data_IF_703806749148
#
_entry.id   IF_703806749148
#
_cell.length_a   1.000
_cell.length_b   1.000
_cell.length_c   1.000
_cell.angle_alpha   90.00
_cell.angle_beta   90.00
_cell.angle_gamma   90.00
#
_symmetry.space_group_name_H-M   'P 1'
#
loop_
_entity.id
_entity.type
_entity.pdbx_description
1 polymer ?
#
# COMPACT_ATOMS: atom_id res chain seq x y z
N UNK A 1 34.44 10.22 21.12
CA UNK A 1 34.10 9.76 20.22
C UNK A 1 33.67 8.23 19.54
N UNK A 2 34.39 7.34 19.94
CA UNK A 2 34.24 6.23 19.81
C UNK A 2 32.87 5.81 20.45
N UNK A 3 32.37 6.42 21.66
CA UNK A 3 31.19 5.76 22.38
C UNK A 3 29.98 6.45 21.97
N UNK A 4 29.65 7.21 21.06
CA UNK A 4 29.11 8.46 20.41
C UNK A 4 28.77 7.42 19.00
N UNK A 5 29.85 7.09 17.95
CA UNK A 5 29.76 6.16 17.15
C UNK A 5 28.51 5.10 17.33
N UNK A 6 29.11 4.28 18.69
CA UNK A 6 28.82 3.15 19.32
C UNK A 6 27.20 3.15 18.87
N UNK A 7 27.01 4.29 19.93
CA UNK A 7 25.94 4.96 20.28
C UNK A 7 24.59 5.02 19.09
N UNK A 8 25.19 5.50 17.83
CA UNK A 8 24.85 5.73 16.30
C UNK A 8 24.57 4.60 15.78
N UNK A 9 25.38 3.29 15.77
CA UNK A 9 25.40 2.42 15.31
C UNK A 9 24.25 1.49 15.96
N UNK A 10 24.25 1.77 16.88
CA UNK A 10 22.92 0.48 17.79
C UNK A 10 21.68 1.01 17.14
N UNK A 11 21.48 2.57 17.31
CA UNK A 11 20.33 3.27 16.66
C UNK A 11 20.33 2.72 15.16
N UNK A 12 20.89 2.70 14.70
CA UNK A 12 20.74 2.39 13.40
C UNK A 12 19.97 1.15 12.94
N UNK A 13 21.23 0.17 13.66
CA UNK A 13 20.55 -1.56 13.70
C UNK A 13 19.21 -1.82 14.28
N UNK A 14 18.62 -1.25 15.27
CA UNK A 14 17.15 -0.94 15.76
C UNK A 14 16.53 -0.79 15.37
N UNK A 15 16.62 0.91 13.91
CA UNK A 15 15.84 1.43 13.29
C UNK A 15 15.35 0.65 12.12
N UNK A 16 16.58 -0.36 11.27
CA UNK A 16 16.43 -1.58 10.42
C UNK A 16 15.96 -2.77 10.76
N UNK A 17 16.01 -3.07 12.06
CA UNK A 17 14.85 -4.37 12.73
C UNK A 17 13.92 -4.10 12.48
N UNK A 18 13.03 -2.83 12.85
CA UNK A 18 12.03 -2.56 12.97
C UNK A 18 11.52 -2.65 11.64
N UNK A 19 12.11 -1.83 10.70
CA UNK A 19 11.84 -1.59 9.68
C UNK A 19 11.65 -3.11 8.83
N UNK A 20 12.50 -4.14 8.99
CA UNK A 20 12.74 -5.09 8.56
C UNK A 20 11.25 -6.38 8.84
N UNK A 21 11.28 -6.04 10.69
CA UNK A 21 9.73 -6.80 10.98
C UNK A 21 8.00 -6.35 10.40
N UNK A 22 8.49 -5.01 10.08
CA UNK A 22 7.19 -4.39 8.92
C UNK A 22 6.88 -4.97 7.67
N UNK A 23 8.20 -4.88 7.15
CA UNK A 23 8.24 -5.82 5.48
C UNK A 23 7.39 -7.35 5.71
N UNK A 24 7.92 -7.77 6.83
CA UNK A 24 7.70 -9.17 7.17
C UNK A 24 5.96 -9.51 7.22
N UNK A 25 5.58 -8.20 7.67
CA UNK A 25 4.35 -8.00 8.60
C UNK A 25 3.64 -8.36 7.44
N UNK A 26 3.76 -7.15 6.41
CA UNK A 26 2.76 -6.68 5.30
C UNK A 26 2.89 -7.57 4.20
N UNK A 27 4.14 -8.14 3.98
CA UNK A 27 4.16 -9.54 3.14
C UNK A 27 3.22 -10.55 3.36
N UNK A 28 3.23 -11.20 4.78
CA UNK A 28 2.36 -11.84 5.97
C UNK A 28 0.68 -11.62 5.53
N UNK A 29 0.31 -10.42 5.97
CA UNK A 29 -0.89 -9.66 5.54
C UNK A 29 -1.25 -9.47 3.80
N UNK A 30 -0.14 -9.43 3.22
CA UNK A 30 -0.85 -9.50 1.75
C UNK A 30 -1.00 -10.82 0.70
N UNK A 31 -0.31 -11.66 1.80
CA UNK A 31 -0.44 -13.46 1.12
C UNK A 31 -1.98 -14.11 1.35
N UNK A 32 -2.56 -13.66 2.86
CA UNK A 32 -3.54 -13.75 3.14
C UNK A 32 -4.56 -14.14 2.45
N UNK A 33 -4.73 -12.65 1.02
CA UNK A 33 -6.10 -12.74 -0.12
C UNK A 33 -5.73 -14.27 -0.98
N UNK A 34 -4.83 -15.05 -1.27
CA UNK A 34 -4.64 -15.88 -1.99
C UNK A 34 -5.01 -17.15 -1.26
N UNK A 35 -4.47 -17.01 0.11
CA UNK A 35 -4.74 -18.56 0.41
C UNK A 35 -6.23 -18.60 0.87
N UNK A 36 -7.04 -17.33 0.90
CA UNK A 36 -8.41 -17.41 1.59
C UNK A 36 -8.98 -18.03 -0.08
N UNK A 37 -8.91 -17.41 -1.15
CA UNK A 37 -9.01 -17.62 -2.29
C UNK A 37 -9.47 -18.98 -2.77
N UNK A 38 -7.61 -19.80 -2.27
CA UNK A 38 -7.88 -20.96 -2.15
C UNK A 38 -8.56 -22.06 -1.53
N UNK A 39 -8.65 -21.13 -0.07
CA UNK A 39 -9.06 -22.25 1.14
C UNK A 39 -10.74 -22.38 0.29
N UNK A 40 -11.17 -21.38 -0.15
CA UNK A 40 -12.90 -21.60 -0.81
C UNK A 40 -12.77 -21.94 -2.44
N UNK A 41 -11.90 -22.19 -2.70
CA UNK A 41 -11.79 -23.13 -3.96
C UNK A 41 -12.36 -25.01 -3.27
N UNK A 42 -11.34 -24.36 -2.15
CA UNK A 42 -11.44 -26.40 -1.41
C UNK A 42 -12.90 -26.48 -0.84
N UNK A 43 -13.35 -25.62 -0.55
CA UNK A 43 -14.84 -26.03 0.33
C UNK A 43 -16.05 -25.93 -0.85
N UNK A 44 -16.00 -25.16 -2.43
CA UNK A 44 -16.84 -25.30 -2.95
C UNK A 44 -16.53 -26.63 -3.50
N UNK A 45 -15.29 -27.18 -3.62
CA UNK A 45 -15.16 -28.47 -4.32
C UNK A 45 -15.35 -29.83 -3.22
N UNK A 46 -15.20 -29.71 -1.85
CA UNK A 46 -16.01 -30.35 -0.64
C UNK A 46 -17.43 -30.46 -0.84
N UNK A 47 -17.93 -29.31 -1.13
CA UNK A 47 -19.70 -29.06 -1.10
C UNK A 47 -20.42 -29.94 -1.97
N UNK A 48 -19.63 -30.15 -2.94
CA UNK A 48 -20.07 -30.82 -4.30
C UNK A 48 -20.25 -32.29 -3.97
N UNK A 49 -19.38 -33.15 -2.92
CA UNK A 49 -19.03 -34.50 -2.51
C UNK A 49 -18.90 -34.43 -1.35
N UNK A 50 -20.48 -35.17 -0.43
CA UNK A 50 -20.35 -35.60 0.87
C UNK A 50 -19.69 -36.05 1.39
N UNK A 51 -18.11 -35.17 1.85
CA UNK A 51 -16.81 -35.56 3.01
C UNK A 51 -16.78 -34.80 3.74
N UNK A 52 -17.77 -34.74 4.79
CA UNK A 52 -17.91 -33.83 6.30
C UNK A 52 -16.27 -33.56 6.91
N UNK A 53 -16.00 -34.56 6.95
CA UNK A 53 -14.17 -34.88 7.72
C UNK A 53 -13.29 -33.79 6.66
N UNK A 54 -13.47 -33.27 5.62
CA UNK A 54 -12.38 -32.37 4.99
C UNK A 54 -12.77 -30.75 5.60
N UNK A 55 -14.47 -30.25 6.05
CA UNK A 55 -14.63 -29.44 6.09
C UNK A 55 -14.48 -29.17 7.88
N UNK A 56 -14.30 -29.78 8.74
CA UNK A 56 -13.45 -29.01 9.58
C UNK A 56 -11.63 -28.91 9.54
N UNK A 57 -10.71 -29.71 8.98
CA UNK A 57 -9.90 -29.07 8.50
C UNK A 57 -9.20 -27.55 8.08
N UNK A 58 -10.64 -27.29 7.04
CA UNK A 58 -10.55 -26.16 6.27
C UNK A 58 -10.74 -24.98 7.16
N UNK A 59 -11.73 -25.08 8.30
CA UNK A 59 -12.37 -24.55 9.38
C UNK A 59 -11.24 -23.89 10.19
N UNK A 60 -10.21 -24.63 11.01
CA UNK A 60 -9.36 -24.91 11.15
C UNK A 60 -8.51 -23.83 10.58
N UNK A 61 -7.89 -23.63 9.26
CA UNK A 61 -7.04 -23.02 8.53
C UNK A 61 -6.99 -21.80 8.20
N UNK A 62 -8.84 -21.85 7.69
CA UNK A 62 -9.44 -20.17 8.18
C UNK A 62 -9.26 -19.36 9.49
N UNK A 63 -9.14 -20.33 10.53
CA UNK A 63 -9.07 -19.84 11.66
C UNK A 63 -7.61 -19.40 11.99
N UNK A 64 -7.00 -20.06 11.37
CA UNK A 64 -5.21 -19.86 11.71
C UNK A 64 -4.71 -18.77 11.10
N UNK A 65 -5.11 -18.70 9.75
CA UNK A 65 -5.08 -17.86 8.90
C UNK A 65 -5.08 -16.39 9.20
N UNK A 66 -6.61 -16.00 9.78
CA UNK A 66 -6.97 -14.79 10.21
C UNK A 66 -6.61 -14.48 11.78
N UNK A 67 -6.40 -15.36 12.67
CA UNK A 67 -5.29 -14.77 13.96
C UNK A 67 -4.09 -14.37 13.36
N UNK A 68 -3.36 -15.29 12.36
CA UNK A 68 -2.12 -14.60 11.59
C UNK A 68 -1.98 -13.36 11.19
N UNK A 69 -3.11 -13.32 10.35
CA UNK A 69 -3.37 -12.19 9.63
C UNK A 69 -3.45 -11.13 11.01
N UNK A 70 -4.40 -10.79 11.73
CA UNK A 70 -4.33 -10.07 12.85
C UNK A 70 -3.07 -9.42 13.43
N UNK A 71 -2.35 -10.28 14.05
CA UNK A 71 -1.18 -10.47 14.30
C UNK A 71 -0.12 -9.72 13.06
N UNK A 72 -0.21 -10.03 11.75
CA UNK A 72 0.93 -9.30 11.09
C UNK A 72 0.32 -8.03 10.45
N UNK A 73 -0.89 -7.54 10.42
CA UNK A 73 -1.42 -6.39 10.31
C UNK A 73 -1.18 -4.97 11.56
N UNK A 74 -1.48 -5.69 12.57
CA UNK A 74 -0.64 -5.31 13.96
C UNK A 74 0.52 -4.48 13.84
N UNK A 75 1.43 -5.47 13.71
CA UNK A 75 2.73 -5.66 13.27
C UNK A 75 3.55 -4.73 12.13
N UNK A 76 2.92 -4.66 10.90
CA UNK A 76 3.09 -3.37 9.99
C UNK A 76 2.76 -2.54 10.40
N UNK A 77 1.99 -2.02 10.69
CA UNK A 77 1.04 -0.71 11.40
C UNK A 77 2.01 -0.16 12.34
N UNK A 78 1.64 -0.79 13.12
CA UNK A 78 2.96 -0.05 14.24
C UNK A 78 4.52 -0.10 14.05
N UNK A 79 5.04 -0.91 13.32
CA UNK A 79 6.21 -0.86 12.60
C UNK A 79 6.79 0.67 11.95
N UNK A 80 5.11 0.87 10.70
CA UNK A 80 5.50 1.85 9.77
C UNK A 80 5.01 2.91 10.92
N UNK A 81 4.06 3.26 11.16
CA UNK A 81 3.44 4.50 12.04
C UNK A 81 4.76 5.01 13.50
N UNK A 82 5.20 3.82 14.09
CA UNK A 82 6.51 4.32 14.54
C UNK A 82 7.71 4.85 13.91
N UNK A 83 7.77 4.42 12.77
CA UNK A 83 9.05 4.98 11.85
C UNK A 83 8.75 6.11 11.50
N UNK A 84 7.45 6.35 10.83
CA UNK A 84 6.75 7.98 10.39
C UNK A 84 6.89 9.18 11.27
N UNK A 85 6.81 8.85 12.29
CA UNK A 85 7.09 9.27 13.71
C UNK A 85 8.10 10.13 14.15
N UNK A 86 9.26 9.19 13.38
CA UNK A 86 10.44 9.45 14.11
C UNK A 86 11.18 10.38 13.06
N UNK A 87 10.78 9.96 11.28
CA UNK A 87 10.82 10.66 10.30
C UNK A 87 11.06 12.23 10.83
N UNK A 88 9.25 12.30 11.09
CA UNK A 88 8.54 13.66 11.29
C UNK A 88 9.15 14.44 12.32
N UNK A 89 9.52 13.79 13.50
CA UNK A 89 10.52 14.70 14.91
C UNK A 89 11.59 15.10 13.96
N UNK A 90 12.60 14.15 13.38
CA UNK A 90 13.68 14.68 13.03
C UNK A 90 13.83 15.69 11.52
N UNK A 91 12.45 15.98 11.05
CA UNK A 91 12.70 17.12 10.30
C UNK A 91 11.72 18.24 10.71
N UNK A 92 10.65 18.26 11.75
CA UNK A 92 10.39 19.31 12.44
C UNK A 92 11.82 19.97 13.85
N UNK A 93 12.48 19.13 14.18
CA UNK A 93 13.49 19.50 14.70
C UNK A 93 14.83 20.36 13.86
N UNK A 94 14.89 20.05 12.57
CA UNK A 94 15.85 20.52 11.65
C UNK A 94 15.10 21.45 11.21
N UNK A 95 14.35 21.68 11.07
CA UNK A 95 13.25 23.05 10.61
C UNK A 95 13.47 23.95 11.38
N UNK A 96 13.00 23.73 13.00
CA UNK A 96 12.92 24.62 14.22
C UNK A 96 14.65 24.84 13.87
N UNK A 97 15.30 24.25 13.93
CA UNK A 97 17.02 25.27 13.87
C UNK A 97 17.48 25.39 13.10
N UNK A 98 16.86 25.29 11.84
CA UNK A 98 16.87 26.34 10.73
C UNK A 98 16.37 27.82 10.72
N UNK A 99 15.20 27.54 11.29
CA UNK A 99 14.24 28.92 11.64
C UNK A 99 14.88 29.36 12.77
N UNK A 100 15.55 29.12 13.34
CA UNK A 100 16.20 29.84 14.89
C UNK A 100 17.60 30.84 14.55
N UNK A 101 18.11 29.63 13.06
CA UNK A 101 19.33 30.44 12.56
C UNK A 101 19.22 31.45 11.74
N UNK A 102 18.07 31.63 11.19
CA UNK A 102 17.84 33.03 10.14
C UNK A 102 17.99 34.55 10.99
N UNK A 103 18.30 35.28 10.06
CA UNK A 103 18.52 36.47 10.60
C UNK A 103 17.14 37.42 10.96
N UNK A 104 16.92 38.30 11.90
CA UNK A 104 15.95 39.14 12.21
C UNK A 104 15.54 40.08 11.32
N UNK A 105 16.11 40.47 10.24
CA UNK A 105 15.80 41.65 9.58
C UNK A 105 15.23 40.46 8.02
N UNK A 106 15.01 39.58 7.62
CA UNK A 106 14.32 38.44 7.17
C UNK A 106 12.90 38.45 7.54
N UNK A 107 13.28 38.38 8.96
CA UNK A 107 11.42 38.23 9.33
C UNK A 107 10.79 39.38 9.07
N UNK A 108 11.10 40.86 9.47
CA UNK A 108 10.24 41.85 9.27
C UNK A 108 10.09 42.65 7.93
N UNK A 109 11.09 42.14 6.66
CA UNK A 109 10.84 42.45 5.60
C UNK A 109 9.77 41.88 4.94
N UNK A 110 9.38 40.42 5.48
CA UNK A 110 8.77 39.18 4.35
C UNK A 110 7.52 38.64 5.98
N UNK A 111 7.43 39.38 6.85
CA UNK A 111 6.38 39.02 7.62
C UNK A 111 5.04 37.78 7.42
N UNK A 112 4.29 38.15 6.17
CA UNK A 112 3.14 37.51 5.51
C UNK A 112 3.60 36.71 4.44
N UNK A 113 4.54 36.41 4.15
CA UNK A 113 5.44 35.64 3.14
C UNK A 113 6.13 34.12 3.82
N UNK A 114 6.57 34.86 5.27
CA UNK A 114 7.80 33.68 6.02
C UNK A 114 6.78 32.76 6.62
N UNK A 115 5.87 33.19 7.03
CA UNK A 115 4.54 32.27 7.50
C UNK A 115 4.05 31.69 6.77
N UNK A 116 3.63 32.15 5.90
CA UNK A 116 2.91 31.05 4.77
C UNK A 116 4.15 30.00 4.52
N UNK A 117 5.06 30.62 3.97
CA UNK A 117 6.56 29.52 3.45
C UNK A 117 6.69 28.33 5.01
N UNK A 118 6.87 29.22 6.10
CA UNK A 118 6.96 28.60 7.25
C UNK A 118 6.05 26.65 7.63
N UNK A 119 4.61 27.40 7.36
CA UNK A 119 3.57 26.67 7.45
C UNK A 119 3.51 25.65 6.29
N UNK A 120 3.87 25.82 5.03
CA UNK A 120 3.96 25.33 3.63
C UNK A 120 5.07 24.16 4.36
N UNK A 121 5.85 24.61 4.79
CA UNK A 121 7.15 23.11 4.64
C UNK A 121 6.60 22.55 5.74
N UNK A 122 6.05 23.04 7.18
CA UNK A 122 5.04 22.32 8.02
C UNK A 122 4.43 21.45 7.39
N UNK A 123 3.64 21.82 6.69
CA UNK A 123 2.39 20.88 6.01
C UNK A 123 3.14 19.67 4.72
N UNK A 124 4.06 20.25 4.59
CA UNK A 124 4.81 19.10 3.64
C UNK A 124 5.45 17.80 4.66
N UNK A 125 6.30 18.68 5.33
CA UNK A 125 6.71 17.46 6.38
C UNK A 125 5.61 16.27 7.05
N UNK A 126 4.22 17.16 7.19
CA UNK A 126 3.52 16.26 7.90
C UNK A 126 2.63 15.00 6.34
N UNK A 127 2.21 15.90 5.92
CA UNK A 127 2.45 14.74 3.71
C UNK A 127 3.42 14.02 3.81
N UNK A 128 4.82 13.79 4.27
CA UNK A 128 5.87 13.00 3.95
C UNK A 128 5.85 12.08 5.37
N UNK A 129 5.06 12.33 6.51
CA UNK A 129 5.37 11.22 7.50
C UNK A 129 3.83 10.95 6.85
N UNK A 130 2.77 11.31 6.76
CA UNK A 130 1.75 10.38 6.40
C UNK A 130 1.80 9.74 5.18
N UNK A 131 2.67 10.17 4.20
CA UNK A 131 2.77 8.90 3.20
C UNK A 131 4.02 7.70 3.68
N UNK A 132 4.79 8.10 4.72
CA UNK A 132 5.91 7.45 4.87
C UNK A 132 4.97 5.86 6.11
N UNK A 133 4.12 6.59 6.80
CA UNK A 133 3.44 5.46 7.86
C UNK A 133 2.21 5.00 7.22
N UNK A 134 1.30 5.80 6.21
CA UNK A 134 0.17 5.00 6.03
C UNK A 134 0.45 4.76 4.40
N UNK A 135 1.03 5.03 3.32
CA UNK A 135 0.79 4.91 1.97
C UNK A 135 1.92 3.85 1.65
N UNK A 136 3.70 4.07 2.22
CA UNK A 136 4.38 2.63 2.01
C UNK A 136 3.95 1.40 2.55
N UNK A 137 3.31 1.22 3.54
CA UNK A 137 2.98 -0.73 3.56
C UNK A 137 1.78 -0.74 3.16
N UNK A 138 1.08 -0.19 2.78
CA UNK A 138 -0.16 -0.17 1.90
C UNK A 138 0.46 -0.41 0.58
N UNK A 139 0.68 0.02 0.12
CA UNK A 139 1.92 -0.32 -1.44
C UNK A 139 2.67 -1.33 -1.17
N UNK A 140 2.93 -2.25 -0.06
CA UNK A 140 3.86 -3.02 -0.29
C UNK A 140 2.89 -3.97 0.12
N UNK A 141 1.88 -4.23 0.60
CA UNK A 141 0.91 -4.79 0.97
C UNK A 141 -0.32 -5.32 0.13
N UNK A 142 -0.66 -4.11 -0.75
CA UNK A 142 -1.14 -4.19 -2.23
C UNK A 142 -0.67 -4.80 -3.23
N UNK A 143 0.79 -4.29 -3.39
CA UNK A 143 1.53 -4.97 -4.43
C UNK A 143 2.07 -6.83 -4.17
N UNK A 144 2.37 -7.28 -3.23
CA UNK A 144 2.39 -8.66 -2.50
C UNK A 144 1.00 -9.42 -3.01
N UNK A 145 -0.34 -8.68 -2.29
CA UNK A 145 -1.27 -9.38 -2.50
C UNK A 145 -1.79 -9.39 -4.36
N UNK A 146 -1.38 -8.36 -4.95
CA UNK A 146 -1.79 -8.30 -6.92
C UNK A 146 -0.99 -9.76 -7.42
N UNK A 147 0.48 -9.83 -7.04
CA UNK A 147 1.57 -10.69 -7.33
C UNK A 147 0.53 -12.41 -6.72
N UNK A 148 0.27 -12.08 -5.76
CA UNK A 148 -0.21 -13.59 -4.64
C UNK A 148 -1.96 -14.18 -5.62
N UNK A 149 -2.42 -13.10 -5.64
CA UNK A 149 -3.87 -13.58 -6.54
C UNK A 149 -3.64 -14.02 -7.69
N UNK A 150 -2.72 -12.86 -8.92
CA UNK A 150 -2.67 -13.01 -9.97
C UNK A 150 -1.81 -14.53 -10.05
N UNK A 151 -1.22 -14.91 -9.29
CA UNK A 151 -0.30 -16.69 -9.46
C UNK A 151 -1.53 -17.58 -8.57
N UNK A 152 -2.54 -17.10 -7.67
CA UNK A 152 -3.35 -18.28 -7.61
C UNK A 152 -4.49 -18.48 -8.19
N UNK A 153 -4.61 -17.09 -8.97
CA UNK A 153 -6.21 -16.91 -10.07
C UNK A 153 -5.33 -17.89 -11.14
N UNK A 154 -4.44 -18.15 -11.75
CA UNK A 154 -3.49 -18.87 -12.79
C UNK A 154 -3.34 -19.98 -12.51
N UNK A 155 -3.27 -20.60 -11.30
CA UNK A 155 -3.46 -22.08 -10.75
C UNK A 155 -4.45 -22.41 -10.91
N UNK A 156 -5.69 -21.71 -10.16
CA UNK A 156 -6.99 -21.94 -10.64
C UNK A 156 -7.56 -22.36 -11.99
N UNK A 157 -7.65 -21.20 -12.65
CA UNK A 157 -8.51 -21.01 -13.63
C UNK A 157 -7.66 -20.61 -15.16
N UNK A 158 -6.40 -21.60 -15.40
CA UNK A 158 -5.62 -21.39 -16.76
C UNK A 158 -6.65 -21.97 -17.48
N UNK A 159 -7.52 -22.54 -17.24
CA UNK A 159 -8.19 -23.16 -18.92
C UNK A 159 -9.48 -21.47 -18.88
N UNK A 160 -9.95 -21.23 -18.08
CA UNK A 160 -10.81 -20.35 -18.18
C UNK A 160 -10.37 -18.63 -18.30
N UNK A 161 -8.64 -18.46 -18.11
CA UNK A 161 -8.12 -17.11 -18.59
C UNK A 161 -7.56 -17.68 -20.27
N UNK A 162 -7.93 -18.90 -20.93
CA UNK A 162 -7.89 -18.69 -22.27
C UNK A 162 -8.86 -18.89 -22.93
N UNK A 163 -10.06 -18.83 -22.29
CA UNK A 163 -11.32 -18.48 -22.69
C UNK A 163 -11.57 -17.31 -22.98
N UNK A 164 -11.02 -16.43 -21.63
CA UNK A 164 -11.01 -14.87 -21.63
C UNK A 164 -10.39 -14.05 -22.88
N UNK A 165 -9.27 -14.65 -23.15
CA UNK A 165 -8.46 -13.60 -24.23
C UNK A 165 -9.11 -13.40 -25.04
N UNK A 166 -10.26 -14.32 -26.38
CA UNK A 166 -10.84 -13.86 -26.99
C UNK A 166 -11.78 -13.05 -27.30
N UNK A 167 -12.30 -13.13 -25.98
CA UNK A 167 -13.86 -12.25 -25.59
C UNK A 167 -13.46 -11.08 -25.19
N UNK A 168 -11.90 -11.05 -24.44
CA UNK A 168 -11.56 -9.18 -24.11
C UNK A 168 -11.04 -8.80 -25.49
N UNK A 169 -10.65 -9.12 -26.94
CA UNK A 169 -10.34 -9.07 -27.86
C UNK A 169 -11.07 -8.13 -28.85
N UNK A 170 -12.65 -9.18 -28.61
CA UNK A 170 -13.71 -8.96 -29.02
C UNK A 170 -13.96 -7.74 -28.32
N UNK A 171 -14.15 -7.53 -27.28
CA UNK A 171 -14.90 -6.42 -26.47
C UNK A 171 -14.03 -5.19 -26.69
N UNK A 172 -12.78 -5.18 -26.41
CA UNK A 172 -12.08 -3.81 -26.75
C UNK A 172 -12.21 -3.34 -28.51
N UNK A 173 -12.43 -4.45 -29.53
CA UNK A 173 -12.96 -3.84 -30.68
C UNK A 173 -14.56 -3.32 -31.18
N UNK A 174 -14.91 -3.53 -30.15
CA UNK A 174 -16.74 -3.16 -29.52
C UNK A 174 -16.10 -1.75 -29.08
N UNK A 175 -15.45 -1.85 -28.13
CA UNK A 175 -15.26 -0.62 -27.21
C UNK A 175 -14.15 0.32 -28.24
N UNK A 176 -13.54 0.09 -29.57
CA UNK A 176 -13.35 1.26 -30.38
C UNK A 176 -14.38 1.35 -31.08
N UNK A 177 -15.13 0.90 -31.92
CA UNK A 177 -16.80 0.97 -33.28
C UNK A 177 -17.18 1.88 -32.08
N UNK A 178 -17.62 1.82 -31.03
CA UNK A 178 -18.39 2.42 -29.93
C UNK A 178 -17.95 3.96 -29.82
N UNK A 179 -16.84 4.48 -29.35
CA UNK A 179 -15.60 5.05 -29.39
C UNK A 179 -16.01 6.18 -30.79
N UNK A 180 -15.35 5.55 -31.80
CA UNK A 180 -15.36 6.29 -33.09
C UNK A 180 -16.60 7.10 -33.04
N UNK A 181 -17.66 6.00 -33.22
CA UNK A 181 -19.15 6.58 -33.50
C UNK A 181 -19.60 7.84 -32.08
N UNK A 182 -18.81 7.73 -30.73
CA UNK A 182 -19.34 9.01 -30.38
C UNK A 182 -18.59 10.01 -30.28
N UNK A 183 -17.52 10.20 -31.23
CA UNK A 183 -16.37 11.29 -31.94
C UNK A 183 -17.22 11.76 -32.55
N UNK A 184 -17.58 10.72 -33.68
CA UNK A 184 -18.78 11.13 -34.61
C UNK A 184 -19.98 12.02 -34.24
N UNK A 185 -20.26 11.85 -33.22
CA UNK A 185 -21.71 12.53 -32.46
C UNK A 185 -21.29 13.53 -31.75
N UNK A 186 -20.10 13.54 -31.12
CA UNK A 186 -19.40 15.23 -30.59
C UNK A 186 -19.11 15.95 -31.87
N UNK A 187 -18.89 15.84 -33.13
CA UNK A 187 -18.48 16.58 -33.61
C UNK A 187 -19.33 17.02 -34.04
N UNK A 188 -20.75 16.44 -34.94
CA UNK A 188 -22.01 16.65 -35.02
C UNK A 188 -22.45 18.03 -34.38
N UNK A 189 -22.84 18.00 -33.36
CA UNK A 189 -23.25 18.72 -32.10
C UNK A 189 -22.13 20.22 -32.19
N UNK A 190 -20.86 20.14 -32.11
CA UNK A 190 -20.36 20.90 -32.11
C UNK A 190 -19.59 21.75 -33.22
N UNK A 191 -20.86 22.17 -34.65
CA UNK A 191 -20.76 22.25 -35.59
C UNK A 191 -21.79 23.28 -35.41
N UNK A 192 -22.96 23.68 -34.16
CA UNK A 192 -24.08 24.13 -34.78
C UNK A 192 -23.56 25.33 -33.86
N UNK A 193 -22.94 25.91 -33.15
CA UNK A 193 -22.58 26.69 -32.60
C UNK A 193 -21.60 27.87 -33.09
#
# INVERSE_FOLDING_TARGET
>A
MEEENRKAMADKKKKMWLMGAGFIGGVADGSVAPLIIYLIGRISASAAGMLTHNVHQVDLYLVLTACGRWVGSLLDGFCWTRTGDRQATRMRTRYLKAVLRQEVGYFDLNMTNTAEVVTGIANDCFTIQEVISEKVPTLITRGVTFIGTCIAAFLILWRLAIVFFPFLSAAASYFNIWKSFTISYKEGYGGLE
#
